data_IF_627643453034
#
_entry.id   IF_627643453034
#
_cell.length_a   1.000
_cell.length_b   1.000
_cell.length_c   1.000
_cell.angle_alpha   90.00
_cell.angle_beta   90.00
_cell.angle_gamma   90.00
#
_symmetry.space_group_name_H-M   'P 1'
#
loop_
_entity.id
_entity.type
_entity.pdbx_description
1 polymer ?
#
# COMPACT_ATOMS: atom_id res chain seq x y z
N UNK A 1 -11.55 15.10 -3.45
CA UNK A 1 -10.27 14.75 -3.79
C UNK A 1 -9.91 13.80 -4.41
N UNK A 2 -9.24 14.01 -5.59
CA UNK A 2 -8.87 12.06 -5.82
C UNK A 2 -7.24 12.13 -5.78
N UNK A 3 -6.83 11.70 -4.42
CA UNK A 3 -5.60 11.81 -4.35
C UNK A 3 -5.69 10.64 -3.15
N UNK A 4 -4.17 10.01 -3.22
CA UNK A 4 -4.20 8.87 -2.64
C UNK A 4 -4.24 8.61 -1.01
N UNK A 5 -3.77 9.99 -0.32
CA UNK A 5 -4.17 10.17 0.82
C UNK A 5 -4.67 11.12 1.31
N UNK A 6 -5.56 11.80 2.56
CA UNK A 6 -6.27 12.54 2.91
C UNK A 6 -6.32 12.98 4.12
N UNK A 7 -5.07 13.92 4.66
CA UNK A 7 -5.26 14.07 6.44
C UNK A 7 -5.96 15.46 6.44
N UNK A 8 -6.49 15.62 6.98
CA UNK A 8 -7.26 16.96 8.56
C UNK A 8 -6.77 17.24 9.08
N UNK A 9 -6.36 18.72 8.75
CA UNK A 9 -5.53 19.65 10.28
C UNK A 9 -3.94 19.14 9.91
N UNK A 10 -3.31 18.12 8.95
CA UNK A 10 -1.86 18.13 8.95
C UNK A 10 -1.73 18.28 7.66
N UNK A 11 -0.55 18.62 7.78
CA UNK A 11 0.34 18.55 6.03
C UNK A 11 0.31 17.23 5.62
N UNK A 12 0.17 17.98 3.53
CA UNK A 12 -0.01 16.70 2.87
C UNK A 12 1.15 15.22 3.33
N UNK A 13 2.13 15.83 3.87
CA UNK A 13 3.64 14.85 3.99
C UNK A 13 3.72 14.37 5.35
N UNK A 14 2.36 14.55 6.02
CA UNK A 14 2.23 13.47 7.43
C UNK A 14 2.09 12.11 7.22
N UNK A 15 2.48 10.90 7.55
CA UNK A 15 2.63 9.67 7.32
C UNK A 15 3.34 9.36 8.26
N UNK A 16 3.05 7.82 8.95
CA UNK A 16 3.96 7.16 9.50
C UNK A 16 4.85 5.49 8.50
N UNK A 17 5.70 5.36 8.97
CA UNK A 17 6.43 4.82 8.00
C UNK A 17 5.98 3.51 7.10
N UNK A 18 4.92 2.76 8.21
CA UNK A 18 4.02 1.48 8.13
C UNK A 18 2.98 1.70 7.23
N UNK A 19 2.67 3.24 6.77
CA UNK A 19 0.81 3.32 6.11
C UNK A 19 1.24 2.70 5.38
N UNK A 20 0.16 2.97 3.74
CA UNK A 20 0.19 2.85 2.96
C UNK A 20 0.08 4.21 2.39
N UNK A 21 1.03 3.89 1.38
CA UNK A 21 1.64 4.96 0.34
C UNK A 21 1.53 5.20 -0.77
N UNK A 22 0.90 6.00 -1.52
CA UNK A 22 1.27 5.62 -3.11
C UNK A 22 -0.05 6.77 -3.71
N UNK A 23 0.66 7.56 -4.63
CA UNK A 23 -0.66 8.07 -5.53
C UNK A 23 -1.67 7.78 -6.74
N UNK A 24 -2.11 8.34 -6.93
CA UNK A 24 -2.97 8.05 -8.84
C UNK A 24 -2.94 9.26 -9.23
N UNK A 25 -3.20 9.13 -10.79
CA UNK A 25 -2.90 9.73 -12.29
C UNK A 25 -1.45 9.78 -12.09
N UNK A 26 -0.66 10.77 -12.32
CA UNK A 26 0.41 11.01 -12.42
C UNK A 26 1.64 11.09 -11.63
N UNK A 27 0.92 11.07 -10.11
CA UNK A 27 1.52 10.37 -9.01
C UNK A 27 1.64 9.24 -9.24
N UNK A 28 1.76 8.24 -9.83
CA UNK A 28 2.10 6.68 -9.40
C UNK A 28 1.05 5.62 -10.26
N UNK A 29 1.26 4.47 -10.44
CA UNK A 29 0.58 3.26 -11.24
C UNK A 29 -0.30 2.82 -10.79
N UNK A 30 -1.03 3.21 -8.83
CA UNK A 30 -1.86 2.70 -8.38
C UNK A 30 -0.88 1.52 -7.13
N UNK A 31 0.57 1.37 -7.09
CA UNK A 31 0.88 0.50 -6.38
C UNK A 31 1.35 1.25 -5.05
N UNK A 32 1.10 0.62 -3.54
CA UNK A 32 0.67 1.18 -2.48
C UNK A 32 2.34 0.64 -1.36
N UNK A 33 2.64 1.44 -1.22
CA UNK A 33 4.29 1.49 -1.07
C UNK A 33 3.92 1.59 0.97
N UNK A 34 5.03 1.99 1.34
CA UNK A 34 5.09 1.53 3.20
C UNK A 34 5.63 0.30 3.35
N UNK A 35 6.41 0.26 4.87
CA UNK A 35 6.78 -0.66 4.85
C UNK A 35 6.27 -2.34 5.29
N UNK A 36 4.96 -2.05 5.23
CA UNK A 36 3.56 -3.39 5.07
C UNK A 36 3.47 -3.80 3.88
N UNK A 37 3.53 -2.80 2.80
CA UNK A 37 2.74 -3.18 1.76
C UNK A 37 3.84 -3.14 0.68
N UNK A 38 5.19 -2.91 1.00
CA UNK A 38 6.33 -3.09 -0.01
C UNK A 38 6.79 -4.35 0.66
N UNK A 39 6.75 -5.41 1.90
CA UNK A 39 6.96 -6.27 2.24
C UNK A 39 5.70 -7.52 1.54
N UNK A 40 5.23 -7.13 1.15
CA UNK A 40 4.03 -7.73 0.22
C UNK A 40 4.21 -7.78 -0.85
N UNK A 41 4.42 -6.82 -1.51
CA UNK A 41 5.01 -6.85 -2.84
C UNK A 41 6.37 -7.70 -3.61
N UNK A 42 7.29 -7.69 -2.55
CA UNK A 42 8.15 -8.26 -2.59
C UNK A 42 8.50 -9.88 -2.39
N UNK A 43 7.35 -10.49 -1.98
CA UNK A 43 6.90 -11.52 -1.96
C UNK A 43 6.00 -12.31 -3.15
N UNK A 44 6.86 -13.52 -3.12
CA UNK A 44 5.30 -14.19 -4.05
C UNK A 44 4.61 -15.07 -3.14
N UNK A 45 2.87 -15.11 -3.30
CA UNK A 45 2.57 -16.42 -2.59
C UNK A 45 2.53 -17.41 -3.00
N UNK A 46 2.88 -18.59 -2.76
CA UNK A 46 2.89 -20.00 -2.68
C UNK A 46 1.87 -20.42 -2.57
N UNK A 47 0.57 -20.51 -2.93
CA UNK A 47 -0.52 -21.71 -2.53
C UNK A 47 0.02 -23.42 -2.94
N UNK A 48 -0.71 -23.92 -1.43
CA UNK A 48 -1.08 -25.19 -1.82
C UNK A 48 -2.16 -25.68 -1.24
N UNK A 49 -2.75 -26.78 -1.82
CA UNK A 49 -3.93 -27.25 -1.51
C UNK A 49 -3.47 -29.23 -0.56
N UNK A 50 -3.87 -28.93 0.30
CA UNK A 50 -4.20 -30.54 1.03
C UNK A 50 -5.60 -31.31 0.95
N UNK A 51 -6.02 -32.20 0.70
CA UNK A 51 -7.14 -32.98 0.92
C UNK A 51 -7.80 -33.00 1.97
N UNK A 52 -8.92 -32.05 2.80
CA UNK A 52 -9.40 -32.27 3.62
C UNK A 52 -11.19 -33.42 3.87
N UNK A 53 -10.72 -34.67 4.05
CA UNK A 53 -11.98 -35.55 4.10
C UNK A 53 -13.08 -35.23 5.24
#
# INVERSE_FOLDING_TARGET
>A
LDVGTVNIWEQPGYRIEMSPFGGIKDSGNGVKEGVLEAMKFFTNVKTYSLPWP
#
